data_IF_752685855827
#
_entry.id   IF_752685855827
#
_cell.length_a   1.000
_cell.length_b   1.000
_cell.length_c   1.000
_cell.angle_alpha   90.00
_cell.angle_beta   90.00
_cell.angle_gamma   90.00
#
_symmetry.space_group_name_H-M   'P 1'
#
loop_
_entity.id
_entity.type
_entity.pdbx_description
1 polymer ?
#
# COMPACT_ATOMS: atom_id res chain seq x y z
N UNK A 1 19.17 16.51 -15.31
CA UNK A 1 19.25 16.56 -14.31
C UNK A 1 17.32 16.14 -13.56
N UNK A 2 16.77 16.52 -14.38
CA UNK A 2 15.26 16.43 -13.74
C UNK A 2 14.87 14.70 -14.01
N UNK A 3 16.15 13.52 -14.01
CA UNK A 3 14.95 12.34 -14.34
C UNK A 3 15.43 11.76 -13.33
N UNK A 4 16.42 12.11 -12.21
CA UNK A 4 16.76 11.41 -11.50
C UNK A 4 16.28 10.94 -10.14
N UNK A 5 14.84 11.23 -10.26
CA UNK A 5 13.83 11.36 -9.03
C UNK A 5 12.48 10.48 -9.70
N UNK A 6 11.92 9.74 -8.46
CA UNK A 6 10.90 9.09 -9.26
C UNK A 6 9.30 9.90 -9.47
N UNK A 7 8.74 9.44 -9.97
CA UNK A 7 7.32 10.62 -10.52
C UNK A 7 6.46 10.95 -9.12
N UNK A 8 6.63 9.78 -8.66
CA UNK A 8 6.09 10.25 -7.21
C UNK A 8 6.15 11.05 -6.33
N UNK A 9 7.85 10.78 -6.23
CA UNK A 9 8.74 12.35 -5.29
C UNK A 9 8.49 13.27 -5.84
N UNK A 10 8.91 13.93 -7.05
CA UNK A 10 8.66 14.85 -8.05
C UNK A 10 7.15 15.63 -7.29
N UNK A 11 6.13 14.65 -7.57
CA UNK A 11 4.16 15.02 -7.56
C UNK A 11 4.37 15.85 -6.27
N UNK A 12 4.85 14.82 -5.26
CA UNK A 12 5.15 15.78 -3.57
C UNK A 12 6.08 16.47 -3.32
N UNK A 13 6.93 16.62 -3.76
CA UNK A 13 8.01 17.97 -3.78
C UNK A 13 6.79 19.00 -4.42
N UNK A 14 6.63 18.83 -5.79
CA UNK A 14 5.81 20.20 -6.29
C UNK A 14 4.83 20.16 -5.62
N UNK A 15 3.85 19.53 -4.80
CA UNK A 15 3.28 20.13 -3.74
C UNK A 15 3.23 20.58 -2.56
N UNK A 16 4.36 19.88 -1.99
CA UNK A 16 4.68 20.81 -0.72
C UNK A 16 5.70 22.12 -1.22
N UNK A 17 6.04 22.00 -2.24
CA UNK A 17 6.97 23.05 -2.88
C UNK A 17 5.76 24.47 -2.85
N UNK A 18 4.69 24.13 -4.04
CA UNK A 18 3.94 25.00 -3.90
C UNK A 18 3.36 25.40 -2.56
N UNK A 19 2.46 24.95 -1.39
CA UNK A 19 2.25 25.32 -0.41
C UNK A 19 3.28 26.29 0.12
N UNK A 20 4.50 26.35 0.22
CA UNK A 20 5.34 27.04 0.74
C UNK A 20 5.66 28.16 0.03
N UNK A 21 5.85 28.23 -0.97
CA UNK A 21 5.51 29.39 -2.07
C UNK A 21 4.24 30.29 -1.78
N UNK A 22 3.03 29.56 -1.72
CA UNK A 22 2.01 30.18 -1.41
C UNK A 22 1.98 31.11 -0.07
N UNK A 23 2.40 30.33 0.87
CA UNK A 23 2.20 30.65 2.31
C UNK A 23 3.65 32.11 2.92
N UNK A 24 4.45 31.97 1.34
CA UNK A 24 5.83 33.24 1.36
C UNK A 24 4.94 33.98 0.55
N UNK A 25 4.10 34.08 -0.08
CA UNK A 25 3.54 35.11 -0.84
C UNK A 25 1.96 35.72 0.06
N UNK A 26 1.80 35.08 0.95
CA UNK A 26 0.77 35.51 1.98
C UNK A 26 1.59 36.51 2.73
N UNK A 27 2.46 35.85 3.33
CA UNK A 27 3.09 36.53 4.41
C UNK A 27 4.15 37.56 4.51
N UNK A 28 4.49 37.54 2.99
CA UNK A 28 5.11 39.03 2.31
C UNK A 28 6.44 38.13 2.38
N UNK A 29 6.75 37.03 2.27
CA UNK A 29 8.56 36.79 2.40
C UNK A 29 8.61 36.04 1.03
N UNK A 30 10.09 36.18 0.88
CA UNK A 30 10.65 35.25 -0.02
C UNK A 30 11.12 34.02 -0.06
N UNK A 31 10.88 33.42 -0.94
CA UNK A 31 10.02 31.87 -1.13
C UNK A 31 12.04 30.98 -1.71
N UNK A 32 12.48 32.26 -3.01
CA UNK A 32 13.85 31.54 -3.01
C UNK A 32 14.76 33.08 -3.45
N UNK A 33 15.72 33.14 -2.87
CA UNK A 33 16.45 32.15 -1.51
C UNK A 33 15.21 32.75 -0.45
N UNK A 34 15.07 31.99 0.11
CA UNK A 34 14.26 31.88 1.53
C UNK A 34 15.52 31.72 2.71
N UNK A 35 15.38 32.91 3.65
CA UNK A 35 15.88 32.80 4.69
C UNK A 35 15.51 31.86 5.90
N UNK A 36 16.38 31.35 6.48
CA UNK A 36 16.20 30.56 7.77
C UNK A 36 14.70 30.64 8.61
N UNK A 37 14.77 31.74 9.08
CA UNK A 37 13.84 32.53 9.65
C UNK A 37 12.43 32.49 9.07
N UNK A 38 12.92 32.24 7.86
CA UNK A 38 11.25 32.22 7.22
C UNK A 38 10.27 30.94 7.07
N UNK A 39 11.73 30.25 7.36
CA UNK A 39 11.94 28.22 6.75
C UNK A 39 10.74 28.13 8.38
N UNK A 40 11.55 28.49 9.15
CA UNK A 40 10.96 28.46 10.53
C UNK A 40 9.82 28.33 11.38
N UNK A 41 9.38 29.67 10.48
CA UNK A 41 7.84 30.44 10.73
C UNK A 41 7.12 29.41 9.91
N UNK A 42 7.50 28.94 8.61
CA UNK A 42 6.12 28.63 7.90
C UNK A 42 6.39 26.95 9.12
N UNK A 43 7.09 26.55 9.33
CA UNK A 43 7.07 25.40 10.38
C UNK A 43 5.60 25.39 11.33
N UNK A 44 6.62 26.28 11.92
CA UNK A 44 5.27 26.48 13.14
C UNK A 44 4.13 26.79 12.41
N UNK A 45 3.79 28.02 11.68
CA UNK A 45 2.17 28.13 11.39
C UNK A 45 2.19 26.84 10.78
N UNK A 46 2.64 25.70 9.66
CA UNK A 46 2.12 24.18 9.68
C UNK A 46 1.99 23.19 10.97
N UNK A 47 2.72 23.79 11.99
CA UNK A 47 2.49 22.79 12.94
C UNK A 47 0.76 23.41 13.81
N UNK A 48 0.92 24.82 13.74
CA UNK A 48 -0.04 25.02 14.33
C UNK A 48 -1.34 25.48 13.80
N UNK A 49 -1.46 24.36 12.32
CA UNK A 49 -2.75 24.54 11.68
C UNK A 49 -3.19 23.34 11.93
N UNK A 50 -5.12 23.40 12.52
CA UNK A 50 -5.60 22.43 12.76
C UNK A 50 -7.14 22.03 11.77
N UNK A 51 -7.66 20.92 12.20
CA UNK A 51 -8.59 20.58 11.01
C UNK A 51 -9.79 21.10 11.80
N UNK A 52 -10.91 20.41 11.01
CA UNK A 52 -12.28 21.38 11.83
C UNK A 52 -12.81 20.32 12.63
N UNK A 53 -12.44 19.77 13.17
CA UNK A 53 -12.33 18.65 14.08
C UNK A 53 -11.27 18.95 15.60
N UNK A 54 -10.31 20.46 15.63
CA UNK A 54 -9.59 20.58 16.09
C UNK A 54 -8.22 19.65 16.15
N UNK A 55 -7.93 18.74 15.37
CA UNK A 55 -6.87 18.18 15.60
C UNK A 55 -5.63 18.55 14.19
N UNK A 56 -4.40 18.35 14.94
CA UNK A 56 -2.94 18.91 14.20
C UNK A 56 -3.23 18.12 12.58
N UNK A 57 -3.49 19.02 11.78
CA UNK A 57 -3.34 18.70 10.24
C UNK A 57 -2.29 18.00 9.91
N UNK A 58 -1.11 18.53 10.09
CA UNK A 58 0.24 18.21 9.51
C UNK A 58 1.28 16.94 10.80
N UNK A 59 1.63 15.72 10.40
CA UNK A 59 2.38 15.15 11.35
C UNK A 59 3.59 15.29 11.26
N UNK A 60 4.66 15.12 11.92
CA UNK A 60 6.09 15.83 12.17
C UNK A 60 6.75 14.99 10.87
N UNK A 61 6.26 13.85 10.19
CA UNK A 61 7.20 13.35 8.91
C UNK A 61 6.22 14.11 7.51
N UNK A 62 5.88 14.75 7.65
CA UNK A 62 5.07 15.35 6.55
C UNK A 62 5.66 16.97 6.70
N UNK A 63 5.89 17.44 8.22
CA UNK A 63 7.03 18.86 7.93
C UNK A 63 8.17 18.50 7.39
N UNK A 64 8.99 17.22 8.13
CA UNK A 64 10.22 16.73 7.53
C UNK A 64 10.27 16.74 5.87
N UNK A 65 9.14 16.03 5.35
CA UNK A 65 8.98 16.09 3.82
C UNK A 65 9.04 17.39 3.33
N UNK A 66 8.00 18.55 3.99
CA UNK A 66 8.02 19.91 3.51
C UNK A 66 9.56 20.80 3.17
N UNK A 67 10.44 20.25 4.59
CA UNK A 67 11.71 20.65 4.48
C UNK A 67 12.23 20.22 3.50
N UNK A 68 12.69 19.23 3.11
CA UNK A 68 12.83 18.21 1.87
C UNK A 68 13.00 18.62 0.97
N UNK A 69 11.38 19.21 0.74
CA UNK A 69 10.72 19.97 -0.91
C UNK A 69 11.49 21.38 -0.87
N UNK A 70 11.82 22.12 0.40
CA UNK A 70 12.35 23.08 0.53
C UNK A 70 13.86 23.11 0.01
N UNK A 71 14.60 22.38 0.27
CA UNK A 71 15.98 21.96 0.34
C UNK A 71 16.36 21.64 -1.34
N UNK A 72 15.38 20.87 -1.44
CA UNK A 72 15.24 20.55 -3.14
C UNK A 72 15.53 21.24 -3.75
N UNK A 73 14.50 22.26 -4.02
CA UNK A 73 14.24 23.36 -4.64
C UNK A 73 15.35 24.38 -4.75
N UNK A 74 15.86 24.82 -3.39
CA UNK A 74 17.05 25.62 -3.51
C UNK A 74 18.00 25.59 -4.07
N UNK A 75 18.82 24.17 -3.84
CA UNK A 75 19.65 23.38 -4.56
C UNK A 75 19.50 23.58 -6.25
N UNK A 76 17.81 23.63 -6.83
CA UNK A 76 17.74 23.34 -8.04
C UNK A 76 18.04 25.00 -8.29
N UNK A 77 17.77 25.14 -7.78
CA UNK A 77 17.91 27.09 -8.24
C UNK A 77 19.23 27.39 -7.89
N UNK A 78 20.07 26.77 -7.61
CA UNK A 78 21.71 27.24 -7.19
C UNK A 78 21.94 28.13 -5.68
N UNK A 79 21.04 27.95 -5.47
CA UNK A 79 21.02 28.47 -3.91
C UNK A 79 21.37 27.41 -2.60
N UNK A 80 21.69 27.91 -1.45
CA UNK A 80 22.08 27.33 -0.57
C UNK A 80 20.69 26.55 0.14
N UNK A 81 20.81 26.27 1.09
CA UNK A 81 19.49 25.30 1.48
C UNK A 81 19.47 25.73 2.86
N UNK A 82 18.51 26.22 3.40
CA UNK A 82 18.07 26.99 4.39
C UNK A 82 17.81 26.27 5.32
N UNK A 83 17.77 25.21 4.88
CA UNK A 83 17.14 23.93 5.97
C UNK A 83 17.96 23.07 6.73
N UNK A 84 19.06 23.55 6.66
CA UNK A 84 20.65 22.89 7.23
C UNK A 84 20.49 24.13 8.31
N UNK A 85 20.18 25.17 8.71
CA UNK A 85 20.51 26.13 9.62
C UNK A 85 20.06 25.79 11.22
N UNK A 86 20.94 26.08 11.98
CA UNK A 86 20.38 25.57 13.55
C UNK A 86 19.23 25.96 13.90
N UNK A 87 18.66 26.97 13.56
CA UNK A 87 16.94 27.40 13.88
C UNK A 87 16.15 26.34 13.65
N UNK A 88 16.36 26.27 11.93
CA UNK A 88 15.21 25.68 11.27
C UNK A 88 15.34 23.97 12.14
N UNK A 89 16.77 23.49 12.48
CA UNK A 89 16.43 22.00 13.18
C UNK A 89 16.28 22.13 14.55
N UNK A 90 16.25 23.30 15.05
CA UNK A 90 15.91 23.52 16.27
C UNK A 90 14.47 23.50 16.46
N UNK A 91 13.76 24.22 15.69
CA UNK A 91 12.28 24.53 15.72
C UNK A 91 11.70 22.99 15.39
N UNK A 92 12.37 22.15 14.65
CA UNK A 92 11.59 20.72 13.87
C UNK A 92 12.20 20.09 14.95
N UNK A 93 12.74 20.16 16.19
CA UNK A 93 12.89 19.74 17.12
C UNK A 93 12.05 19.42 18.39
N UNK A 94 11.90 21.31 18.54
CA UNK A 94 10.66 21.44 19.37
C UNK A 94 9.52 21.39 19.37
N UNK A 95 9.30 21.50 17.46
CA UNK A 95 7.54 20.72 17.08
C UNK A 95 7.77 19.49 17.49
N UNK A 96 8.74 18.69 17.25
CA UNK A 96 8.71 17.32 17.69
C UNK A 96 8.37 16.86 18.96
N UNK A 97 9.30 17.39 19.83
CA UNK A 97 8.94 17.28 21.64
C UNK A 97 7.58 17.77 21.63
N UNK A 98 7.10 19.05 21.38
CA UNK A 98 5.43 19.14 21.53
C UNK A 98 4.76 18.38 21.02
N UNK A 99 4.72 17.59 20.20
CA UNK A 99 3.48 16.48 19.00
C UNK A 99 3.70 15.25 20.53
N UNK A 100 5.43 14.66 21.21
CA UNK A 100 5.18 13.75 21.68
C UNK A 100 5.07 14.02 23.06
N UNK A 101 4.85 15.48 23.62
CA UNK A 101 3.90 15.49 25.29
C UNK A 101 2.53 15.74 25.34
N UNK A 102 1.90 16.16 23.43
CA UNK A 102 0.40 16.25 23.96
C UNK A 102 0.07 15.09 23.62
N UNK A 103 0.91 14.29 22.96
CA UNK A 103 0.37 13.06 22.89
C UNK A 103 -0.65 13.14 21.08
N UNK A 104 -0.70 13.79 20.80
CA UNK A 104 -0.87 14.54 19.30
C UNK A 104 -0.54 13.74 18.29
N UNK A 105 -0.96 12.87 18.24
CA UNK A 105 -0.41 11.90 16.15
C UNK A 105 -1.92 12.58 15.25
N UNK A 106 -1.66 13.02 14.33
CA UNK A 106 -2.46 13.52 13.50
C UNK A 106 -3.02 12.02 12.49
N UNK A 107 -2.20 10.85 12.67
CA UNK A 107 -2.25 10.13 11.98
C UNK A 107 -1.79 8.76 12.72
N UNK A 108 -2.86 7.80 12.92
CA UNK A 108 -2.79 6.50 13.46
C UNK A 108 -2.05 5.58 12.10
N UNK A 109 -1.08 4.86 13.01
CA UNK A 109 -0.59 3.73 11.57
C UNK A 109 -2.03 2.48 11.07
N UNK A 110 -1.79 2.43 10.36
CA UNK A 110 -2.76 1.59 9.78
C UNK A 110 -3.15 0.44 10.27
N UNK A 111 -4.47 -0.04 10.75
CA UNK A 111 -4.66 -1.80 11.34
C UNK A 111 -4.23 -2.39 10.45
N UNK A 112 -3.35 -3.20 11.09
CA UNK A 112 -3.28 -4.14 10.08
C UNK A 112 -4.18 -5.48 10.15
N UNK A 113 -4.26 -5.87 8.63
CA UNK A 113 -5.56 -7.22 8.46
C UNK A 113 -4.58 -8.35 8.30
N UNK A 114 -5.26 -9.35 9.50
CA UNK A 114 -4.21 -10.93 9.74
C UNK A 114 -4.77 -11.68 9.12
N UNK A 115 -4.53 -12.67 8.86
CA UNK A 115 -4.84 -14.33 8.01
C UNK A 115 -5.99 -14.48 8.42
N UNK A 116 -6.69 -14.50 9.90
CA UNK A 116 -7.95 -14.72 10.27
C UNK A 116 -8.95 -13.58 9.40
N UNK A 117 -8.73 -12.49 9.56
CA UNK A 117 -9.41 -11.06 8.99
C UNK A 117 -9.58 -11.21 7.48
N UNK A 118 -8.43 -11.87 6.90
CA UNK A 118 -8.37 -11.73 5.28
C UNK A 118 -8.71 -12.91 4.83
N UNK A 119 -9.44 -13.98 5.10
CA UNK A 119 -10.57 -15.33 5.06
C UNK A 119 -11.84 -14.92 5.42
N UNK A 120 -11.83 -14.10 6.55
CA UNK A 120 -12.97 -13.87 6.71
C UNK A 120 -14.00 -12.87 5.61
N UNK A 121 -13.05 -11.76 5.01
CA UNK A 121 -13.25 -11.01 4.08
C UNK A 121 -13.77 -11.45 3.03
N UNK A 122 -12.56 -12.55 2.88
CA UNK A 122 -13.19 -13.56 1.15
C UNK A 122 -14.34 -14.38 1.44
N UNK A 123 -14.47 -15.06 2.39
CA UNK A 123 -15.35 -15.87 2.66
C UNK A 123 -16.63 -14.74 2.50
N UNK A 124 -17.06 -14.34 3.14
CA UNK A 124 -17.93 -13.26 3.06
C UNK A 124 -18.74 -12.72 1.77
N UNK A 125 -17.11 -12.00 0.92
CA UNK A 125 -17.37 -11.50 -0.50
C UNK A 125 -17.88 -12.38 -1.19
N UNK A 126 -17.42 -13.75 -0.94
CA UNK A 126 -18.28 -15.00 -1.85
C UNK A 126 -19.39 -15.23 -1.20
N UNK A 127 -19.92 -15.43 -0.54
CA UNK A 127 -21.14 -15.53 0.02
C UNK A 127 -22.11 -14.69 -0.21
N UNK A 128 -21.62 -13.48 -0.90
CA UNK A 128 -22.39 -12.42 -0.80
C UNK A 128 -22.82 -11.67 -2.36
N UNK A 129 -21.86 -12.80 -3.13
CA UNK A 129 -22.40 -12.68 -4.66
C UNK A 129 -23.75 -12.72 -5.06
N UNK A 130 -24.43 -11.96 -6.13
CA UNK A 130 -26.09 -12.66 -6.08
C UNK A 130 -26.02 -13.02 -7.84
N UNK A 131 -24.92 -12.42 -9.00
CA UNK A 131 -25.22 -12.59 -10.18
C UNK A 131 -23.86 -12.11 -10.53
N UNK A 132 -23.23 -12.50 -12.09
CA UNK A 132 -22.06 -12.28 -12.72
C UNK A 132 -20.76 -11.41 -12.51
N UNK A 133 -21.72 -9.99 -11.75
CA UNK A 133 -21.51 -8.52 -11.95
C UNK A 133 -20.36 -8.48 -10.67
N UNK A 134 -21.24 -9.64 -9.42
CA UNK A 134 -20.48 -9.28 -8.38
C UNK A 134 -19.33 -10.37 -7.98
N UNK A 135 -19.68 -11.86 -8.68
CA UNK A 135 -18.40 -12.55 -8.92
C UNK A 135 -17.29 -11.73 -9.73
N UNK A 136 -17.25 -11.01 -11.03
CA UNK A 136 -16.29 -10.19 -11.68
C UNK A 136 -16.24 -9.59 -9.81
N UNK A 137 -16.27 -8.37 -9.18
CA UNK A 137 -15.85 -7.76 -8.64
C UNK A 137 -14.90 -8.44 -7.13
N UNK A 138 -15.97 -9.47 -6.73
CA UNK A 138 -15.46 -10.58 -5.85
C UNK A 138 -13.98 -11.13 -6.26
N UNK A 139 -13.84 -11.94 -7.22
CA UNK A 139 -12.24 -12.32 -8.07
C UNK A 139 -11.29 -11.46 -8.03
N UNK A 140 -11.65 -10.21 -8.69
CA UNK A 140 -10.76 -9.11 -8.49
C UNK A 140 -10.47 -8.67 -7.17
N UNK A 141 -11.52 -8.44 -6.51
CA UNK A 141 -10.61 -7.80 -5.11
C UNK A 141 -10.23 -9.16 -3.98
N UNK A 142 -10.68 -10.34 -3.91
CA UNK A 142 -10.18 -11.56 -3.19
C UNK A 142 -8.46 -11.78 -4.32
N UNK A 143 -8.35 -11.49 -5.35
CA UNK A 143 -7.28 -11.30 -5.98
C UNK A 143 -5.81 -10.15 -5.35
N UNK A 144 -6.81 -8.65 -5.41
CA UNK A 144 -5.99 -8.14 -4.11
C UNK A 144 -5.97 -8.05 -2.94
N UNK A 145 -6.61 -8.82 -1.92
CA UNK A 145 -6.38 -9.15 -0.92
C UNK A 145 -5.86 -10.14 -0.51
N UNK A 146 -5.51 -11.62 -1.22
CA UNK A 146 -4.70 -12.27 -1.20
C UNK A 146 -3.26 -12.10 -1.77
N UNK A 147 -2.95 -11.76 -3.04
CA UNK A 147 -2.10 -11.16 -3.40
C UNK A 147 -1.03 -10.13 -2.72
N UNK A 148 -1.96 -9.44 -2.37
CA UNK A 148 -1.27 -8.33 -1.84
C UNK A 148 -1.24 -8.32 -0.22
N UNK A 149 -1.95 -9.26 0.99
CA UNK A 149 -1.39 -10.06 1.89
C UNK A 149 -0.03 -10.95 1.66
N UNK A 150 -0.04 -12.30 0.71
CA UNK A 150 0.68 -13.01 0.93
C UNK A 150 2.24 -12.62 0.34
N UNK A 151 2.19 -11.43 -0.77
CA UNK A 151 3.14 -10.97 -1.50
C UNK A 151 3.70 -9.74 -0.49
N UNK A 152 3.07 -9.66 0.38
CA UNK A 152 3.76 -8.02 1.18
C UNK A 152 3.45 -6.82 0.26
N UNK A 153 3.00 -6.94 -1.08
CA UNK A 153 3.32 -5.89 -2.22
C UNK A 153 2.94 -4.31 -1.23
N UNK A 154 3.57 -3.50 -1.30
CA UNK A 154 3.05 -1.95 -1.34
C UNK A 154 2.25 -1.51 -2.30
N UNK A 155 0.84 -0.78 -2.30
CA UNK A 155 -0.17 -0.19 -2.83
C UNK A 155 0.32 -0.30 -4.82
N UNK A 156 1.45 0.62 -4.60
CA UNK A 156 2.09 1.22 -5.68
C UNK A 156 2.86 -0.10 -6.93
N UNK A 157 3.02 -1.05 -6.11
CA UNK A 157 3.50 -2.07 -6.70
C UNK A 157 2.60 -2.90 -7.39
N UNK A 158 1.37 -3.54 -6.33
CA UNK A 158 0.81 -4.22 -6.47
C UNK A 158 -0.58 -4.17 -8.18
N UNK A 159 -0.79 -2.35 -8.22
CA UNK A 159 -1.41 -2.00 -9.17
C UNK A 159 -0.65 -1.84 -10.75
N UNK A 160 0.85 -1.60 -10.09
CA UNK A 160 1.50 -1.80 -11.58
C UNK A 160 2.09 -3.27 -12.38
N UNK A 161 1.68 -4.24 -11.59
CA UNK A 161 1.62 -5.31 -12.10
C UNK A 161 0.73 -5.77 -13.61
N UNK A 162 1.33 -6.61 -14.68
CA UNK A 162 1.16 -6.68 -15.44
C UNK A 162 0.84 -8.25 -15.66
N UNK A 163 0.16 -8.90 -16.39
CA UNK A 163 -0.26 -10.40 -16.58
C UNK A 163 0.96 -11.14 -16.58
N UNK A 164 2.06 -10.66 -17.56
CA UNK A 164 3.29 -11.06 -17.93
C UNK A 164 4.12 -11.07 -16.43
N UNK A 165 3.83 -10.52 -15.64
CA UNK A 165 4.62 -10.68 -14.34
C UNK A 165 4.28 -11.56 -13.42
N UNK A 166 3.76 -12.16 -13.51
CA UNK A 166 3.00 -13.05 -12.95
C UNK A 166 3.37 -14.69 -13.35
N UNK A 167 3.95 -15.29 -13.11
CA UNK A 167 3.69 -17.24 -13.35
C UNK A 167 3.66 -18.29 -12.32
N UNK A 168 2.97 -18.86 -12.83
CA UNK A 168 2.69 -20.11 -11.55
C UNK A 168 4.31 -21.17 -12.18
N UNK A 169 4.63 -21.68 -11.09
CA UNK A 169 5.56 -22.68 -11.04
C UNK A 169 5.01 -24.42 -10.45
N UNK A 170 5.12 -24.82 -11.01
CA UNK A 170 4.29 -26.17 -10.63
C UNK A 170 4.89 -26.65 -8.99
N UNK A 171 6.10 -26.14 -9.31
CA UNK A 171 5.76 -26.45 -7.18
C UNK A 171 5.72 -25.76 -6.44
N UNK A 172 6.44 -24.63 -6.42
CA UNK A 172 5.91 -23.41 -5.20
C UNK A 172 4.61 -22.52 -5.24
N UNK A 173 4.22 -21.92 -6.68
CA UNK A 173 2.77 -21.24 -6.56
C UNK A 173 3.16 -20.34 -7.46
N UNK A 174 2.83 -19.02 -7.22
CA UNK A 174 3.21 -18.33 -7.95
C UNK A 174 4.62 -17.56 -7.76
N UNK A 175 5.09 -17.10 -8.76
CA UNK A 175 6.23 -16.44 -9.10
C UNK A 175 5.72 -15.05 -9.25
N UNK A 176 5.70 -14.14 -8.67
CA UNK A 176 5.54 -12.57 -9.16
C UNK A 176 6.80 -11.83 -9.08
N UNK A 177 7.21 -11.57 -10.97
CA UNK A 177 8.17 -10.40 -10.68
C UNK A 177 7.79 -8.95 -10.53
N UNK A 178 8.75 -8.11 -9.66
CA UNK A 178 8.50 -6.72 -9.82
C UNK A 178 9.37 -6.25 -10.60
N UNK A 179 9.16 -5.62 -11.53
CA UNK A 179 9.92 -4.63 -12.76
C UNK A 179 10.62 -3.57 -11.79
N UNK A 180 10.35 -2.67 -10.84
CA UNK A 180 10.60 -1.69 -9.88
C UNK A 180 9.83 -1.57 -8.87
N UNK A 181 10.45 -1.14 -7.26
CA UNK A 181 10.45 -1.02 -6.30
C UNK A 181 10.65 0.58 -5.72
N UNK A 182 10.05 1.03 -4.75
CA UNK A 182 10.73 1.92 -4.09
C UNK A 182 12.13 1.88 -3.65
N UNK A 183 12.20 0.67 -3.48
CA UNK A 183 13.96 0.41 -2.97
C UNK A 183 14.69 0.15 -3.89
N UNK A 184 14.14 -0.56 -5.34
CA UNK A 184 15.03 -0.81 -6.47
C UNK A 184 14.47 0.06 -8.12
N UNK A 185 14.69 1.42 -7.74
CA UNK A 185 14.89 2.13 -8.21
C UNK A 185 15.58 2.37 -9.97
N UNK A 186 16.73 1.40 -9.73
CA UNK A 186 17.56 0.89 -10.95
C UNK A 186 16.57 -0.23 -11.78
N UNK A 187 15.92 -0.80 -11.42
CA UNK A 187 14.76 -2.27 -11.93
C UNK A 187 15.61 -3.23 -12.07
N UNK A 188 16.60 -3.67 -11.16
CA UNK A 188 17.05 -4.79 -10.75
C UNK A 188 16.34 -6.48 -11.14
N UNK A 189 15.23 -5.49 -10.53
CA UNK A 189 14.03 -6.82 -10.40
C UNK A 189 13.99 -7.43 -9.17
N UNK A 190 12.92 -7.73 -8.72
CA UNK A 190 12.64 -8.74 -6.98
C UNK A 190 11.69 -9.76 -8.02
N UNK A 191 11.92 -11.44 -7.63
CA UNK A 191 10.88 -12.53 -7.05
C UNK A 191 10.58 -12.36 -6.21
N UNK A 192 8.76 -12.18 -5.98
CA UNK A 192 8.30 -12.56 -4.74
C UNK A 192 7.17 -13.96 -4.99
N UNK A 193 7.79 -14.93 -4.27
CA UNK A 193 7.39 -16.34 -4.41
C UNK A 193 5.83 -16.40 -3.28
N UNK A 194 4.50 -16.91 -4.03
CA UNK A 194 3.31 -17.19 -2.99
C UNK A 194 3.21 -18.58 -3.02
N UNK A 195 3.19 -19.14 -2.02
CA UNK A 195 3.19 -20.67 -2.40
C UNK A 195 1.58 -21.19 -2.27
N UNK A 196 1.00 -22.09 -2.82
CA UNK A 196 0.02 -23.02 -2.36
C UNK A 196 -0.70 -23.27 -0.86
N UNK A 197 -1.69 -22.73 -0.76
CA UNK A 197 -2.01 -23.07 0.67
C UNK A 197 -2.32 -24.31 0.78
N UNK A 198 -3.10 -24.92 1.99
CA UNK A 198 -3.81 -26.15 2.45
C UNK A 198 -5.25 -25.59 1.98
N UNK A 199 -5.73 -24.48 2.39
CA UNK A 199 -7.23 -24.19 1.86
C UNK A 199 -7.33 -23.51 0.44
N UNK A 200 -8.40 -23.90 -0.09
CA UNK A 200 -8.25 -22.92 -1.46
C UNK A 200 -9.04 -21.82 -1.13
N UNK A 201 -9.98 -21.32 -0.45
CA UNK A 201 -10.42 -20.22 -0.06
C UNK A 201 -9.28 -19.09 -0.07
N UNK A 202 -8.17 -19.56 0.66
CA UNK A 202 -7.02 -18.42 0.63
C UNK A 202 -6.12 -18.75 0.50
N UNK A 203 -6.08 -19.40 -1.11
CA UNK A 203 -4.75 -19.77 -1.90
C UNK A 203 -5.10 -18.65 -2.70
N UNK A 204 -3.38 -17.94 -2.54
CA UNK A 204 -3.42 -17.00 -3.69
C UNK A 204 -2.94 -17.51 -5.13
N UNK A 205 -2.52 -18.45 -5.55
CA UNK A 205 -2.37 -18.93 -6.49
C UNK A 205 -4.01 -19.26 -7.13
N UNK A 206 -4.94 -19.58 -6.57
CA UNK A 206 -6.33 -19.87 -6.66
C UNK A 206 -7.20 -18.49 -7.48
N UNK A 207 -7.08 -17.47 -6.18
CA UNK A 207 -7.39 -15.98 -6.09
C UNK A 207 -6.80 -15.66 -7.94
N UNK A 208 -5.79 -15.96 -7.87
CA UNK A 208 -5.07 -15.19 -9.23
C UNK A 208 -5.29 -15.81 -10.54
N UNK A 209 -5.60 -16.89 -10.30
CA UNK A 209 -6.31 -18.12 -11.47
C UNK A 209 -7.81 -17.91 -11.84
N UNK A 210 -8.09 -17.68 -10.93
CA UNK A 210 -9.77 -17.34 -11.31
C UNK A 210 -9.77 -15.79 -11.46
N UNK A 211 -9.15 -14.94 -11.17
CA UNK A 211 -8.91 -13.85 -11.68
C UNK A 211 -8.78 -13.70 -13.01
N UNK A 212 -7.26 -14.24 -13.78
CA UNK A 212 -7.26 -14.44 -14.91
C UNK A 212 -8.12 -15.10 -16.08
N UNK A 213 -8.66 -15.74 -15.29
CA UNK A 213 -10.44 -15.98 -16.02
C UNK A 213 -10.95 -15.08 -16.93
N UNK A 214 -11.54 -14.52 -15.80
CA UNK A 214 -12.11 -13.29 -15.98
C UNK A 214 -11.42 -12.34 -17.20
N UNK A 215 -10.43 -12.32 -16.78
CA UNK A 215 -9.36 -11.66 -17.41
C UNK A 215 -9.13 -12.04 -19.16
N UNK A 216 -8.59 -13.33 -19.27
CA UNK A 216 -8.72 -13.93 -20.60
C UNK A 216 -10.13 -13.98 -21.16
N UNK A 217 -11.01 -14.15 -20.38
CA UNK A 217 -12.74 -14.43 -21.03
C UNK A 217 -13.11 -12.79 -21.69
N UNK A 218 -12.56 -11.58 -21.16
CA UNK A 218 -13.05 -10.25 -21.45
C UNK A 218 -11.78 -9.98 -22.62
N UNK A 219 -10.46 -10.57 -22.80
CA UNK A 219 -9.51 -9.98 -23.99
C UNK A 219 -10.11 -11.05 -24.88
N UNK A 220 -10.99 -12.03 -25.05
CA UNK A 220 -11.53 -12.81 -26.08
C UNK A 220 -12.83 -12.53 -26.80
N UNK A 221 -13.57 -12.24 -25.84
CA UNK A 221 -14.75 -12.15 -26.31
C UNK A 221 -15.77 -11.07 -25.33
N UNK A 222 -14.88 -10.01 -24.52
CA UNK A 222 -16.11 -9.08 -24.00
C UNK A 222 -16.68 -9.58 -22.38
N UNK A 223 -17.96 -8.99 -22.58
CA UNK A 223 -18.68 -8.98 -21.12
C UNK A 223 -19.85 -10.41 -21.82
N UNK A 224 -20.28 -10.88 -22.79
CA UNK A 224 -20.70 -12.18 -22.91
C UNK A 224 -19.49 -13.25 -22.91
N UNK A 225 -18.60 -13.59 -23.13
CA UNK A 225 -17.85 -14.40 -22.79
C UNK A 225 -17.43 -14.50 -21.42
N UNK A 226 -17.25 -13.46 -20.65
CA UNK A 226 -17.12 -13.04 -18.91
C UNK A 226 -18.47 -13.61 -18.31
N UNK A 227 -19.72 -13.70 -18.67
CA UNK A 227 -21.12 -13.71 -18.10
C UNK A 227 -20.86 -15.63 -18.84
N UNK A 228 -20.52 -15.99 -19.79
CA UNK A 228 -20.69 -17.46 -20.12
C UNK A 228 -19.77 -18.36 -19.19
N UNK A 229 -18.76 -17.81 -19.04
CA UNK A 229 -17.56 -17.84 -17.94
C UNK A 229 -17.83 -18.32 -16.74
N UNK A 230 -18.62 -17.75 -16.28
CA UNK A 230 -19.16 -17.48 -15.04
C UNK A 230 -19.87 -18.54 -14.38
N UNK A 231 -21.71 -18.13 -15.37
CA UNK A 231 -22.55 -18.94 -15.50
C UNK A 231 -22.22 -20.15 -15.78
N UNK A 232 -21.15 -20.87 -16.28
CA UNK A 232 -20.37 -22.20 -16.46
C UNK A 232 -19.68 -22.79 -15.40
N UNK A 233 -19.22 -22.02 -14.49
CA UNK A 233 -18.47 -22.15 -13.57
C UNK A 233 -18.68 -23.17 -12.58
N UNK A 234 -17.68 -24.84 -12.54
CA UNK A 234 -17.87 -25.38 -10.95
C UNK A 234 -18.28 -24.18 -10.05
N UNK A 235 -18.69 -25.17 -8.74
CA UNK A 235 -18.55 -24.46 -7.27
C UNK A 235 -16.97 -24.45 -6.77
N UNK A 236 -16.53 -22.89 -6.18
CA UNK A 236 -15.46 -23.70 -5.66
C UNK A 236 -15.49 -23.82 -4.26
N UNK A 237 -15.13 -25.47 -4.50
CA UNK A 237 -14.98 -25.99 -3.43
C UNK A 237 -13.85 -27.28 -3.31
N UNK A 238 -12.59 -26.88 -4.63
CA UNK A 238 -11.61 -27.33 -4.07
C UNK A 238 -10.47 -26.35 -5.08
N UNK A 239 -9.30 -26.49 -5.35
CA UNK A 239 -8.41 -25.87 -5.32
C UNK A 239 -8.01 -25.77 -7.00
N UNK A 240 -8.48 -24.50 -7.37
CA UNK A 240 -8.43 -24.63 -9.03
C UNK A 240 -6.58 -23.98 -9.40
N UNK A 241 -5.98 -23.88 -8.29
CA UNK A 241 -4.63 -23.36 -9.44
C UNK A 241 -3.52 -24.23 -10.02
N UNK A 242 -4.12 -25.90 -9.76
CA UNK A 242 -3.50 -26.86 -10.32
C UNK A 242 -3.87 -26.80 -11.88
N UNK A 243 -4.62 -26.30 -12.48
CA UNK A 243 -5.77 -26.34 -13.65
C UNK A 243 -4.88 -25.48 -14.68
N UNK A 244 -5.55 -25.29 -16.22
CA UNK A 244 -5.27 -25.08 -16.87
C UNK A 244 -4.77 -23.47 -16.83
N UNK A 245 -3.23 -22.91 -16.99
CA UNK A 245 -3.47 -21.51 -17.19
C UNK A 245 -4.03 -20.88 -18.47
N UNK A 246 -4.96 -19.79 -18.04
CA UNK A 246 -5.90 -19.15 -19.00
C UNK A 246 -4.60 -17.85 -19.76
N UNK A 247 -4.58 -17.62 -21.51
CA UNK A 247 -4.07 -17.22 -22.10
C UNK A 247 -4.51 -15.41 -21.96
N UNK A 248 -3.70 -14.59 -21.60
CA UNK A 248 -3.83 -13.58 -20.82
C UNK A 248 -3.07 -12.46 -21.53
N UNK A 249 -3.51 -11.32 -22.09
CA UNK A 249 -2.56 -10.44 -22.77
C UNK A 249 -1.60 -10.06 -21.81
N UNK A 250 -0.19 -10.35 -22.67
CA UNK A 250 1.07 -9.89 -21.82
C UNK A 250 1.13 -8.25 -20.98
N UNK A 251 0.93 -7.75 -22.09
CA UNK A 251 1.12 -6.08 -21.43
C UNK A 251 0.37 -5.27 -20.84
N UNK A 252 -0.67 -6.20 -20.99
CA UNK A 252 -2.23 -5.53 -20.12
C UNK A 252 -2.20 -5.66 -18.56
N UNK A 253 -2.85 -4.68 -18.04
CA UNK A 253 -2.91 -4.52 -16.38
C UNK A 253 -3.31 -6.02 -15.85
N UNK A 254 -2.75 -6.55 -14.43
CA UNK A 254 -2.90 -7.52 -14.18
C UNK A 254 -4.30 -7.04 -13.42
N UNK A 255 -4.53 -6.15 -12.60
CA UNK A 255 -5.89 -5.65 -11.64
C UNK A 255 -6.28 -4.59 -12.64
N UNK A 256 -7.00 -4.61 -13.21
CA UNK A 256 -8.04 -3.80 -13.75
C UNK A 256 -9.51 -3.04 -13.23
N UNK A 257 -9.60 -1.86 -13.52
CA UNK A 257 -10.52 -0.88 -13.36
C UNK A 257 -12.43 -2.07 -13.84
N UNK A 258 -13.25 -1.96 -12.78
CA UNK A 258 -14.48 -2.30 -13.25
C UNK A 258 -15.59 -1.19 -12.96
N UNK A 259 -16.50 -1.51 -14.51
CA UNK A 259 -17.40 -0.07 -13.96
C UNK A 259 -18.54 -0.92 -13.19
N UNK A 260 -19.57 0.15 -12.72
CA UNK A 260 -20.73 -0.46 -12.18
C UNK A 260 -21.60 -1.75 -12.68
N UNK A 261 -21.60 -1.95 -14.17
CA UNK A 261 -22.20 -2.91 -14.71
C UNK A 261 -21.17 -4.08 -14.77
N UNK A 262 -20.14 -4.35 -13.99
CA UNK A 262 -19.33 -5.23 -13.79
C UNK A 262 -18.27 -5.53 -15.27
N UNK A 263 -18.35 -4.70 -15.88
CA UNK A 263 -17.44 -4.38 -17.26
C UNK A 263 -16.08 -4.09 -16.61
N UNK A 264 -15.01 -5.01 -17.71
CA UNK A 264 -13.56 -4.42 -17.32
C UNK A 264 -13.63 -3.46 -17.71
N UNK A 265 -12.20 -2.55 -17.88
CA UNK A 265 -11.67 -1.65 -18.65
C UNK A 265 -10.25 -2.47 -18.47
N UNK A 266 -10.03 -1.88 -20.02
CA UNK A 266 -8.57 -2.11 -20.24
C UNK A 266 -7.72 -1.43 -19.46
N UNK A 267 -7.80 -0.19 -18.42
CA UNK A 267 -6.70 0.59 -17.75
C UNK A 267 -6.76 -0.12 -16.28
N UNK A 268 -5.56 -0.33 -15.70
CA UNK A 268 -4.95 -0.05 -14.50
C UNK A 268 -5.88 0.09 -13.65
N UNK A 269 -6.00 -0.76 -12.87
CA UNK A 269 -6.78 0.07 -11.37
C UNK A 269 -5.95 1.11 -10.54
N UNK A 270 -6.95 2.00 -10.06
CA UNK A 270 -5.62 2.89 -9.41
C UNK A 270 -5.58 2.83 -7.87
N UNK A 271 -4.38 3.35 -7.37
CA UNK A 271 -4.04 2.82 -5.90
C UNK A 271 -5.31 3.39 -4.68
N UNK A 272 -6.24 4.36 -5.32
CA UNK A 272 -7.23 5.21 -4.63
C UNK A 272 -8.14 3.78 -4.55
N UNK A 273 -8.85 2.98 -5.66
CA UNK A 273 -9.58 1.84 -5.87
C UNK A 273 -8.90 0.63 -5.28
N UNK A 274 -8.01 0.12 -4.92
CA UNK A 274 -7.41 -0.40 -3.91
C UNK A 274 -7.97 -0.45 -2.06
N UNK A 275 -7.92 0.94 -1.98
CA UNK A 275 -8.41 1.26 -0.40
C UNK A 275 -9.59 0.89 -0.67
N UNK A 276 -10.65 1.46 -1.56
CA UNK A 276 -11.91 1.63 -2.02
C UNK A 276 -12.38 -0.21 -1.65
N UNK A 277 -11.58 -0.69 -2.44
CA UNK A 277 -11.81 -2.10 -2.39
C UNK A 277 -11.43 -2.95 -1.17
N UNK A 278 -10.44 -2.75 -0.46
CA UNK A 278 -10.29 -3.06 1.17
C UNK A 278 -11.64 -2.65 1.85
N UNK A 279 -11.76 -1.49 2.24
CA UNK A 279 -12.75 -0.87 2.85
C UNK A 279 -13.99 -1.39 2.45
N UNK A 280 -14.73 -1.55 1.55
CA UNK A 280 -15.95 -2.02 0.86
C UNK A 280 -16.19 -3.14 1.38
N UNK A 281 -15.04 -4.17 1.27
CA UNK A 281 -15.03 -5.48 1.68
C UNK A 281 -14.89 -5.77 3.50
N UNK A 282 -14.13 -5.14 3.81
CA UNK A 282 -14.38 -5.13 5.41
C UNK A 282 -15.81 -4.57 5.75
N UNK A 283 -15.57 -3.60 5.23
CA UNK A 283 -17.21 -3.03 5.81
C UNK A 283 -18.72 -4.08 5.66
N UNK A 284 -18.08 -4.77 4.28
CA UNK A 284 -19.60 -6.10 4.25
C UNK A 284 -19.27 -6.78 4.91
N UNK A 285 -18.24 -7.50 5.74
CA UNK A 285 -17.76 -8.04 5.82
C UNK A 285 -18.14 -7.82 7.89
N UNK A 286 -18.67 -6.82 8.38
CA UNK A 286 -18.88 -6.28 9.41
C UNK A 286 -17.72 -5.71 10.32
N UNK A 287 -17.34 -5.40 9.85
CA UNK A 287 -16.01 -4.61 10.50
C UNK A 287 -16.37 -3.12 11.04
N UNK A 288 -16.23 -2.72 11.81
CA UNK A 288 -16.20 -1.40 13.06
C UNK A 288 -15.99 -0.45 11.58
N UNK A 289 -16.85 0.60 11.50
CA UNK A 289 -16.96 1.88 10.41
C UNK A 289 -15.35 2.60 11.25
N UNK A 290 -14.84 3.01 12.03
CA UNK A 290 -14.04 3.30 12.78
C UNK A 290 -12.41 2.18 12.64
N UNK A 291 -12.31 1.18 12.31
CA UNK A 291 -11.06 0.31 11.93
C UNK A 291 -11.40 0.33 10.41
N UNK A 292 -12.48 0.61 9.64
CA UNK A 292 -12.65 0.18 8.04
C UNK A 292 -11.81 1.97 7.72
N UNK A 293 -11.98 2.44 8.47
CA UNK A 293 -11.31 4.01 8.21
C UNK A 293 -10.46 4.11 7.93
N UNK A 294 -9.19 3.29 8.90
CA UNK A 294 -8.13 2.98 9.18
C UNK A 294 -7.28 1.83 8.26
N UNK A 295 -8.35 1.13 7.37
CA UNK A 295 -7.93 0.25 6.67
C UNK A 295 -7.22 1.00 5.50
N UNK A 296 -6.53 -0.11 4.21
CA UNK A 296 -6.27 0.00 3.18
C UNK A 296 -5.04 -0.64 2.46
N UNK A 297 -4.49 -0.31 0.98
CA UNK A 297 -3.49 -1.50 0.62
C UNK A 297 -2.00 -1.53 1.95
N UNK A 298 -1.75 -0.48 2.72
CA UNK A 298 -1.32 -0.84 3.45
C UNK A 298 -1.16 -1.63 4.57
N UNK A 299 -2.42 -1.82 5.08
CA UNK A 299 -2.87 -2.76 6.06
C UNK A 299 -2.99 -4.20 5.47
N UNK A 300 -2.95 -4.69 4.32
CA UNK A 300 -2.40 -5.85 3.95
C UNK A 300 -0.56 -5.97 4.46
N UNK A 301 0.01 -5.59 3.92
CA UNK A 301 1.46 -5.24 4.23
C UNK A 301 1.79 -5.24 5.54
N UNK A 302 1.17 -4.60 5.94
CA UNK A 302 1.26 -3.99 7.69
C UNK A 302 0.93 -5.96 8.25
N UNK A 303 -0.42 -6.49 8.09
CA UNK A 303 -0.74 -7.61 8.45
C UNK A 303 0.12 -8.66 8.42
N UNK A 304 0.91 -8.82 7.05
CA UNK A 304 1.66 -9.75 6.47
C UNK A 304 3.16 -10.12 7.79
N UNK A 305 3.28 -8.95 7.89
CA UNK A 305 4.73 -8.61 8.56
C UNK A 305 3.88 -8.55 10.16
N UNK A 306 3.50 -8.15 10.35
CA UNK A 306 2.68 -8.89 12.08
C UNK A 306 2.24 -10.57 12.06
N UNK A 307 1.58 -10.66 11.43
CA UNK A 307 1.28 -12.44 11.32
C UNK A 307 2.40 -13.45 11.14
N UNK A 308 3.41 -12.91 10.20
CA UNK A 308 4.70 -13.33 10.10
C UNK A 308 5.83 -13.34 11.32
N UNK A 309 5.86 -12.26 12.03
CA UNK A 309 6.16 -12.22 13.32
C UNK A 309 5.57 -13.06 14.44
N UNK A 310 4.09 -13.01 14.66
CA UNK A 310 3.52 -14.08 15.51
C UNK A 310 3.82 -15.18 15.42
N UNK A 311 3.85 -16.24 14.02
CA UNK A 311 4.16 -16.98 13.68
C UNK A 311 5.70 -17.49 13.81
N UNK A 312 6.54 -16.72 14.40
CA UNK A 312 8.21 -16.59 14.39
C UNK A 312 8.57 -17.01 13.28
N UNK A 313 8.20 -16.57 12.30
CA UNK A 313 9.26 -15.92 11.68
C UNK A 313 10.38 -14.69 11.52
N UNK A 314 11.82 -15.29 11.11
CA UNK A 314 13.00 -14.11 11.34
C UNK A 314 12.62 -12.76 10.51
N UNK A 315 13.04 -11.64 10.95
CA UNK A 315 13.13 -10.46 10.05
C UNK A 315 13.96 -10.93 8.37
N UNK A 316 14.81 -11.60 8.70
CA UNK A 316 15.52 -11.44 7.40
C UNK A 316 14.24 -12.68 6.23
N UNK A 317 13.67 -13.50 6.68
CA UNK A 317 12.80 -14.16 5.79
C UNK A 317 11.44 -13.17 5.71
N UNK A 318 11.06 -11.94 6.51
CA UNK A 318 10.12 -10.78 6.39
C UNK A 318 10.96 -9.89 5.40
N UNK A 319 12.08 -9.69 5.88
CA UNK A 319 12.76 -8.82 4.94
C UNK A 319 12.54 -9.10 3.30
N UNK A 320 13.06 -10.31 3.24
CA UNK A 320 13.02 -11.36 1.34
C UNK A 320 11.42 -10.92 0.68
N UNK A 321 10.77 -11.00 2.07
CA UNK A 321 9.01 -11.05 0.78
C UNK A 321 8.88 -9.85 0.92
N UNK A 322 9.22 -8.58 1.93
CA UNK A 322 8.83 -7.48 1.44
C UNK A 322 9.13 -6.34 1.12
N UNK A 323 10.93 -6.72 0.99
CA UNK A 323 11.66 -5.66 0.21
C UNK A 323 12.24 -4.60 1.08
N UNK A 324 11.90 -4.66 2.39
CA UNK A 324 12.47 -4.01 3.72
C UNK A 324 14.01 -4.13 3.57
N UNK A 325 14.86 -2.56 4.04
CA UNK A 325 16.43 -2.82 3.96
C UNK A 325 17.41 -2.80 4.85
N UNK A 326 16.29 -2.61 5.84
CA UNK A 326 17.05 -2.71 7.50
C UNK A 326 15.75 -3.61 8.23
N UNK A 327 16.05 -4.30 9.70
CA UNK A 327 15.48 -4.84 10.56
C UNK A 327 14.66 -3.98 11.60
N UNK A 328 15.57 -2.62 11.32
CA UNK A 328 14.65 -1.73 12.22
C UNK A 328 13.51 -1.24 11.95
N UNK A 329 13.21 -1.06 10.25
CA UNK A 329 11.84 -0.84 9.60
C UNK A 329 11.09 -2.27 9.81
N UNK A 330 11.30 -2.96 10.42
CA UNK A 330 10.31 -3.86 11.00
C UNK A 330 10.03 -3.98 12.44
N UNK A 331 10.64 -3.33 13.65
CA UNK A 331 10.64 -3.22 14.49
C UNK A 331 9.60 -2.74 14.96
N UNK A 332 9.37 -0.91 14.53
CA UNK A 332 7.52 -1.05 14.18
C UNK A 332 6.36 -1.83 14.12
N UNK A 333 6.38 -2.59 13.33
CA UNK A 333 5.04 -3.49 13.42
C UNK A 333 5.26 -5.12 14.72
N UNK A 334 6.66 -5.07 15.07
CA UNK A 334 7.05 -5.92 15.96
C UNK A 334 6.19 -5.09 17.53
N UNK A 335 7.18 -3.76 17.78
CA UNK A 335 6.84 -3.13 18.68
C UNK A 335 5.15 -2.82 18.88
N UNK A 336 4.10 -2.36 17.85
CA UNK A 336 3.00 -2.16 17.67
C UNK A 336 1.75 -2.87 17.77
N UNK A 337 2.13 -4.25 17.39
CA UNK A 337 1.41 -5.31 17.47
C UNK A 337 1.94 -6.92 17.31
N UNK A 338 3.11 -7.12 18.12
CA UNK A 338 3.35 -8.28 18.54
C UNK A 338 4.23 -8.00 19.76
N UNK A 339 4.50 -7.47 21.11
CA UNK A 339 5.34 -6.42 21.85
C UNK A 339 5.67 -7.71 22.25
N UNK A 340 5.60 -8.73 22.49
CA UNK A 340 5.99 -9.87 23.47
C UNK A 340 6.91 -10.65 22.47
N UNK A 341 6.72 -10.69 21.27
CA UNK A 341 7.74 -11.70 20.23
C UNK A 341 9.04 -10.78 20.31
N UNK A 342 9.87 -11.86 21.10
CA UNK A 342 11.32 -11.61 20.99
C UNK A 342 11.68 -10.89 22.28
N UNK A 343 10.46 -10.41 23.01
CA UNK A 343 10.87 -10.03 23.98
C UNK A 343 11.70 -10.43 25.59
N UNK A 344 12.22 -9.99 25.76
CA UNK A 344 13.30 -10.47 27.26
C UNK A 344 12.43 -10.94 28.01
N UNK A 345 11.21 -10.66 28.67
CA UNK A 345 10.15 -10.60 29.83
C UNK A 345 9.19 -11.76 29.59
N UNK A 346 9.70 -12.55 28.44
CA UNK A 346 9.32 -13.58 27.95
C UNK A 346 10.07 -15.06 28.39
N UNK A 347 11.34 -14.91 28.60
CA UNK A 347 12.40 -15.68 29.23
C UNK A 347 12.56 -15.40 30.79
N UNK A 348 12.25 -14.51 31.53
CA UNK A 348 11.69 -14.50 32.80
C UNK A 348 11.13 -14.93 33.71
N UNK A 349 10.54 -16.14 33.25
CA UNK A 349 10.05 -16.86 34.02
C UNK A 349 8.81 -16.91 34.99
N UNK A 350 8.19 -15.33 34.55
CA UNK A 350 7.29 -14.98 35.36
C UNK A 350 6.24 -15.78 35.67
#
# INVERSE_FOLDING_TARGET
MASARAAGTRRTYASAWRAFTTWCAREGHTAVPAHPVTVAAYLVACADTVTEAGERAYAPATLAHRLAAIAHHHRQSGHPTPTGDDLVRATMSGIRRGYATTGERPRSPRAPLLTADIVAIVDKARADCQGWADEVVERRDTAILLLGFAGAFRRSELVALNCSDVSLHRLDGLHIKLRKSKTDQEGRGTVRALPFTHSHTSCPPCAWLRWAQVIAAHDAGGRPAVIRLLRGAEPFDAHVCRGTRPRTTSGAPLLRAIRKNGNLSDTALSGAAVHHAIRRRAESAGYDPEIVKQLGGHSLRAGFVTQAFRNGASAHAIMRQTGHTTPAMLEVYAREHAPLLGNAVTNLGL
#
